data_IF_021799578356
#
_entry.id   IF_021799578356
#
_cell.length_a   1.000
_cell.length_b   1.000
_cell.length_c   1.000
_cell.angle_alpha   90.00
_cell.angle_beta   90.00
_cell.angle_gamma   90.00
#
_symmetry.space_group_name_H-M   'P 1'
#
loop_
_entity.id
_entity.type
_entity.pdbx_description
1 polymer ?
#
# COMPACT_ATOMS: atom_id res chain seq x y z
N UNK A 1 21.29 -13.00 0.55
CA UNK A 1 20.51 -11.79 -0.20
C UNK A 1 20.51 -10.31 0.28
N UNK A 2 20.79 -10.65 1.47
CA UNK A 2 21.07 -8.77 1.91
C UNK A 2 22.30 -8.39 1.65
N UNK A 3 23.28 -8.79 1.26
CA UNK A 3 24.66 -8.81 0.55
C UNK A 3 24.79 -7.95 -0.76
N UNK A 4 23.17 -9.06 -1.59
CA UNK A 4 23.81 -8.15 -2.83
C UNK A 4 22.17 -7.18 -3.06
N UNK A 5 20.75 -7.07 -2.00
CA UNK A 5 20.66 -5.46 -2.13
C UNK A 5 21.31 -4.33 -1.91
N UNK A 6 22.57 -4.54 -0.70
CA UNK A 6 23.03 -3.75 -0.64
C UNK A 6 23.58 -2.94 -2.02
N UNK A 7 24.66 -4.10 -2.58
CA UNK A 7 25.55 -3.86 -3.51
C UNK A 7 24.72 -2.84 -4.35
N UNK A 8 23.43 -3.17 -5.00
CA UNK A 8 22.82 -2.39 -5.72
C UNK A 8 22.29 -0.88 -5.53
N UNK A 9 22.21 -0.72 -4.10
CA UNK A 9 21.78 0.41 -3.48
C UNK A 9 22.96 1.77 -4.06
N UNK A 10 24.36 0.93 -3.42
CA UNK A 10 25.15 2.11 -3.66
C UNK A 10 25.48 2.33 -5.02
N UNK A 11 25.36 1.09 -5.95
CA UNK A 11 25.80 1.02 -7.76
C UNK A 11 24.60 2.67 -7.66
N UNK A 12 23.75 2.35 -7.17
CA UNK A 12 22.64 3.45 -8.13
C UNK A 12 22.21 4.70 -7.23
N UNK A 13 23.06 4.54 -6.00
CA UNK A 13 23.73 6.47 -5.19
C UNK A 13 24.45 6.90 -6.17
N UNK A 14 25.44 6.21 -6.40
CA UNK A 14 26.43 6.84 -7.54
C UNK A 14 26.23 6.78 -8.99
N UNK A 15 25.04 6.23 -9.33
CA UNK A 15 24.86 6.56 -10.94
C UNK A 15 23.44 7.58 -10.60
N UNK A 16 23.32 8.93 -9.43
CA UNK A 16 23.18 9.82 -9.74
C UNK A 16 24.31 10.86 -9.23
N UNK A 17 25.27 10.30 -9.83
CA UNK A 17 26.81 10.67 -10.14
C UNK A 17 26.90 10.48 -11.62
N UNK A 18 25.94 10.38 -12.30
CA UNK A 18 26.43 9.44 -13.32
C UNK A 18 27.25 10.64 -14.17
N UNK A 19 28.34 10.12 -15.30
CA UNK A 19 28.73 10.82 -16.32
C UNK A 19 27.87 11.85 -17.57
N UNK A 20 28.10 12.61 -17.73
CA UNK A 20 27.57 14.13 -18.83
C UNK A 20 27.25 13.34 -19.55
N UNK A 21 26.74 11.70 -19.68
CA UNK A 21 26.08 11.14 -21.16
C UNK A 21 25.29 10.31 -20.94
N UNK A 22 24.88 9.86 -19.59
CA UNK A 22 23.96 9.48 -19.74
C UNK A 22 22.42 9.66 -19.31
N UNK A 23 21.66 9.00 -20.36
CA UNK A 23 20.22 9.42 -20.72
C UNK A 23 19.59 9.17 -19.28
N UNK A 24 18.29 10.56 -19.05
CA UNK A 24 17.68 10.76 -17.62
C UNK A 24 16.77 9.37 -17.41
N UNK A 25 16.87 9.60 -16.54
CA UNK A 25 15.98 8.00 -15.77
C UNK A 25 14.67 7.62 -16.39
N UNK A 26 13.70 6.91 -16.95
CA UNK A 26 12.68 7.00 -17.07
C UNK A 26 11.61 6.82 -15.96
N UNK A 27 10.67 7.16 -16.30
CA UNK A 27 9.61 7.80 -15.39
C UNK A 27 9.20 6.32 -14.51
N UNK A 28 8.81 5.03 -15.09
CA UNK A 28 8.90 3.69 -14.57
C UNK A 28 9.89 3.63 -13.60
N UNK A 29 10.95 3.38 -14.41
CA UNK A 29 12.37 3.23 -13.40
C UNK A 29 11.94 4.08 -12.26
N UNK A 30 12.16 5.61 -11.97
CA UNK A 30 11.95 6.31 -11.38
C UNK A 30 10.64 5.95 -9.93
N UNK A 31 9.30 5.96 -10.59
CA UNK A 31 8.37 5.17 -9.60
C UNK A 31 8.65 4.08 -9.07
N UNK A 32 9.15 2.73 -9.73
CA UNK A 32 9.63 1.71 -9.10
C UNK A 32 10.45 1.56 -7.77
N UNK A 33 12.12 2.89 -8.12
CA UNK A 33 12.96 2.58 -6.81
C UNK A 33 12.12 3.43 -5.79
N UNK A 34 11.27 4.25 -6.06
CA UNK A 34 10.48 5.26 -5.09
C UNK A 34 9.99 4.39 -3.91
N UNK A 35 8.88 3.68 -4.94
CA UNK A 35 7.69 2.62 -4.17
C UNK A 35 8.93 1.87 -3.52
N UNK A 36 10.00 1.32 -3.65
CA UNK A 36 10.63 0.40 -2.83
C UNK A 36 11.31 1.18 -1.55
N UNK A 37 11.68 2.44 -1.98
CA UNK A 37 12.44 2.95 -1.16
C UNK A 37 10.76 3.71 0.13
N UNK A 38 10.05 3.82 -0.45
CA UNK A 38 9.16 3.85 0.23
C UNK A 38 8.48 3.18 1.61
N UNK A 39 8.47 2.00 0.84
CA UNK A 39 7.95 0.90 1.53
C UNK A 39 8.82 0.37 2.62
N UNK A 40 10.36 -0.04 2.33
CA UNK A 40 11.11 -0.20 3.34
C UNK A 40 10.86 1.31 4.52
N UNK A 41 11.03 2.38 4.29
CA UNK A 41 10.94 3.51 5.17
C UNK A 41 9.27 3.39 6.15
N UNK A 42 7.99 3.28 5.12
CA UNK A 42 6.83 2.83 6.12
C UNK A 42 7.07 1.32 7.12
N UNK A 43 7.58 0.18 6.46
CA UNK A 43 8.05 -0.74 7.26
C UNK A 43 8.52 -0.37 8.73
N UNK A 44 9.58 0.51 8.58
CA UNK A 44 10.78 0.87 9.60
C UNK A 44 9.88 1.62 10.67
N UNK A 45 8.68 2.73 9.91
CA UNK A 45 8.37 3.68 10.75
C UNK A 45 6.73 2.60 11.30
N UNK A 46 6.56 1.79 10.72
CA UNK A 46 5.50 0.73 11.98
C UNK A 46 5.68 -0.24 12.36
N UNK A 47 6.95 -0.47 12.46
CA UNK A 47 7.60 -1.72 13.20
C UNK A 47 7.36 -1.81 14.68
N UNK A 48 7.67 -0.30 15.22
CA UNK A 48 7.43 -0.34 16.63
C UNK A 48 5.86 -0.49 16.64
N UNK A 49 4.97 -0.66 16.19
CA UNK A 49 3.55 -0.89 16.00
C UNK A 49 3.30 -2.11 15.66
N UNK A 50 4.20 -2.78 15.81
CA UNK A 50 4.24 -4.40 15.12
C UNK A 50 3.46 -4.65 13.59
N UNK A 51 3.54 -3.93 12.87
CA UNK A 51 3.18 -3.62 11.64
C UNK A 51 4.00 -3.14 10.35
N UNK A 52 3.85 -4.36 9.23
CA UNK A 52 4.24 -4.04 8.15
C UNK A 52 3.66 -3.07 7.02
N UNK A 53 3.78 -2.57 6.32
CA UNK A 53 3.64 -1.98 5.29
C UNK A 53 2.02 -1.98 4.68
N UNK A 54 1.77 -3.69 4.53
CA UNK A 54 1.22 -4.18 3.92
C UNK A 54 0.12 -4.65 4.90
N UNK A 55 -0.07 -4.91 6.29
CA UNK A 55 -0.56 -5.26 6.93
C UNK A 55 -1.28 -3.88 7.42
N UNK A 56 -0.51 -2.63 7.56
CA UNK A 56 -1.07 -1.47 7.54
C UNK A 56 -1.99 -1.07 6.38
N UNK A 57 -1.74 -1.30 5.12
CA UNK A 57 -2.69 -0.84 3.96
C UNK A 57 -3.91 -1.42 4.56
N UNK A 58 -4.34 -3.20 4.26
CA UNK A 58 -4.98 -3.47 4.73
C UNK A 58 -5.81 -3.05 5.78
N UNK A 59 -5.02 -3.29 7.08
CA UNK A 59 -5.82 -2.89 8.21
C UNK A 59 -6.48 -1.05 8.19
N UNK A 60 -5.71 -0.44 7.33
CA UNK A 60 -6.59 1.17 7.34
C UNK A 60 -7.49 0.49 6.21
N UNK A 61 -7.87 0.13 4.69
CA UNK A 61 -8.77 -0.26 4.59
C UNK A 61 -9.95 -0.82 4.73
N UNK A 62 -9.70 -1.51 5.69
CA UNK A 62 -10.68 -2.37 6.29
C UNK A 62 -11.57 -1.63 7.44
N UNK A 63 -10.72 -0.64 8.19
CA UNK A 63 -11.13 0.55 9.05
C UNK A 63 -12.28 1.44 8.35
N UNK A 64 -11.32 2.01 6.90
CA UNK A 64 -12.08 3.19 6.00
C UNK A 64 -13.87 2.48 5.81
N UNK A 65 -14.08 1.32 5.12
CA UNK A 65 -15.10 0.14 5.38
C UNK A 65 -15.57 0.31 6.69
N UNK A 66 -15.44 0.07 7.93
CA UNK A 66 -15.74 0.32 8.75
C UNK A 66 -16.75 1.52 8.67
N UNK A 67 -15.49 2.07 9.07
CA UNK A 67 -16.25 3.72 9.16
C UNK A 67 -17.49 4.19 8.47
N UNK A 68 -17.42 3.86 7.14
CA UNK A 68 -18.34 3.64 6.19
C UNK A 68 -19.59 2.81 6.19
N UNK A 69 -19.92 2.31 7.76
CA UNK A 69 -20.83 1.28 8.30
C UNK A 69 -21.08 -0.20 7.04
N UNK A 70 -19.84 -0.29 6.37
CA UNK A 70 -19.72 -1.69 5.57
C UNK A 70 -18.53 -2.75 6.30
N UNK A 71 -18.99 -4.10 5.88
CA UNK A 71 -18.06 -4.62 6.63
C UNK A 71 -17.62 -5.72 5.12
N UNK A 72 -16.24 -5.42 4.69
CA UNK A 72 -16.14 -6.58 3.84
C UNK A 72 -16.07 -7.55 3.67
N UNK A 73 -16.24 -8.80 2.99
CA UNK A 73 -16.16 -9.97 2.89
C UNK A 73 -14.62 -9.84 2.31
N UNK A 74 -13.33 -11.17 2.76
CA UNK A 74 -11.97 -11.03 2.37
C UNK A 74 -11.73 -10.64 0.72
N UNK A 75 -12.57 -11.15 -0.22
CA UNK A 75 -12.93 -10.87 -1.60
C UNK A 75 -12.71 -10.00 -2.04
N UNK A 76 -13.79 -8.93 -0.99
CA UNK A 76 -13.71 -7.59 -1.69
C UNK A 76 -12.60 -6.70 -1.30
N UNK A 77 -12.44 -7.31 -0.08
CA UNK A 77 -11.42 -6.53 0.19
C UNK A 77 -9.88 -7.03 -0.46
N UNK A 78 -9.59 -7.78 -0.72
CA UNK A 78 -8.37 -8.14 -2.31
C UNK A 78 -8.73 -7.22 -3.87
N UNK A 79 -10.23 -7.46 -3.90
CA UNK A 79 -10.29 -6.46 -5.09
C UNK A 79 -9.94 -5.11 -4.72
N UNK A 80 -10.48 -4.53 -3.97
CA UNK A 80 -9.97 -2.73 -3.83
C UNK A 80 -8.40 -2.80 -3.43
N UNK A 81 -8.12 -3.64 -2.47
CA UNK A 81 -6.28 -3.56 -2.66
C UNK A 81 -5.77 -3.78 -3.80
N UNK A 82 -6.41 -3.97 -4.65
CA UNK A 82 -5.29 -5.18 -5.81
C UNK A 82 -4.38 -5.43 -5.63
N UNK A 83 -4.58 -6.53 -4.51
CA UNK A 83 -3.86 -7.52 -4.21
C UNK A 83 -4.12 -9.13 -4.20
N UNK A 84 -3.31 -10.07 -4.32
CA UNK A 84 -4.01 -11.47 -4.64
C UNK A 84 -4.50 -11.83 -3.44
N UNK A 85 -5.51 -12.81 -3.89
CA UNK A 85 -6.65 -13.09 -2.49
C UNK A 85 -5.89 -13.92 -1.80
N UNK A 86 -5.19 -15.04 -2.49
CA UNK A 86 -3.64 -15.05 -1.14
C UNK A 86 -3.43 -14.84 -0.46
N UNK A 87 -2.46 -13.57 -1.02
CA UNK A 87 -1.65 -13.21 -0.24
C UNK A 87 -2.51 -12.29 0.81
N UNK A 88 -3.77 -11.47 0.56
CA UNK A 88 -5.15 -10.79 1.71
C UNK A 88 -5.05 -12.00 2.90
N UNK A 89 -5.37 -13.50 2.12
CA UNK A 89 -5.51 -14.23 3.37
C UNK A 89 -4.59 -14.59 4.09
N UNK A 90 -3.29 -14.63 3.79
CA UNK A 90 -2.43 -14.15 4.35
C UNK A 90 -1.72 -13.27 5.81
N UNK A 91 -2.18 -12.10 5.22
CA UNK A 91 -2.21 -10.85 5.72
C UNK A 91 -3.45 -10.53 6.96
N UNK A 92 -4.88 -11.09 6.95
CA UNK A 92 -5.88 -11.06 6.97
C UNK A 92 -5.39 -12.21 8.62
N UNK A 93 -4.85 -13.18 8.15
CA UNK A 93 -4.47 -13.72 9.29
C UNK A 93 -3.86 -13.49 10.50
N UNK A 94 -3.02 -12.88 9.63
CA UNK A 94 -1.91 -12.54 10.62
C UNK A 94 -2.15 -11.05 11.53
N UNK A 95 -3.28 -10.49 10.52
CA UNK A 95 -3.83 -9.23 11.96
C UNK A 95 -5.01 -9.99 12.39
N UNK A 96 -5.47 -10.87 12.31
CA UNK A 96 -6.10 -11.81 13.21
C UNK A 96 -5.54 -12.26 14.78
N UNK A 97 -4.76 -13.06 14.39
CA UNK A 97 -3.56 -13.94 15.64
C UNK A 97 -3.09 -12.58 15.96
N UNK A 98 -3.08 -11.28 15.93
CA UNK A 98 -2.45 -10.04 16.36
C UNK A 98 -3.66 -9.65 17.02
N UNK A 99 -5.16 -9.66 17.16
CA UNK A 99 -5.98 -8.94 17.18
C UNK A 99 -6.60 -7.80 17.30
N UNK A 100 -6.43 -7.87 16.26
CA UNK A 100 -6.40 -6.51 15.49
C UNK A 100 -7.89 -6.12 14.44
N UNK A 101 -8.19 -7.94 13.96
CA UNK A 101 -9.38 -8.15 13.29
C UNK A 101 -10.28 -9.08 13.57
N UNK A 102 -11.10 -8.99 13.34
CA UNK A 102 -11.80 -10.18 13.81
C UNK A 102 -12.69 -10.74 12.67
N UNK A 103 -13.62 -11.89 12.50
CA UNK A 103 -14.43 -12.48 11.21
C UNK A 103 -15.84 -12.79 12.29
N UNK A 104 -16.54 -12.27 11.33
CA UNK A 104 -17.96 -11.96 11.82
C UNK A 104 -18.46 -13.08 10.55
N UNK A 105 -19.90 -13.49 10.93
CA UNK A 105 -20.78 -14.56 10.25
C UNK A 105 -21.81 -12.84 9.41
N UNK A 106 -21.90 -13.46 8.66
CA UNK A 106 -22.77 -11.97 7.30
C UNK A 106 -24.51 -12.92 7.98
N UNK A 107 -24.91 -11.76 8.78
CA UNK A 107 -26.28 -11.91 9.30
C UNK A 107 -27.60 -12.28 8.30
N UNK A 108 -26.90 -11.62 6.87
CA UNK A 108 -27.82 -11.99 5.61
C UNK A 108 -27.48 -13.31 4.71
N UNK A 109 -26.28 -13.56 5.33
CA UNK A 109 -25.85 -14.97 4.34
C UNK A 109 -25.09 -15.67 5.19
N UNK A 110 -25.68 -16.43 5.75
CA UNK A 110 -24.58 -17.07 6.85
C UNK A 110 -23.31 -18.17 6.18
N UNK A 111 -23.15 -18.09 5.17
CA UNK A 111 -22.07 -18.81 4.48
C UNK A 111 -21.07 -17.55 3.93
N UNK A 112 -21.16 -16.48 3.95
CA UNK A 112 -20.09 -15.75 4.00
C UNK A 112 -19.87 -14.89 5.50
N UNK A 113 -18.38 -14.68 5.41
CA UNK A 113 -17.60 -14.48 6.31
C UNK A 113 -17.55 -12.84 5.88
N UNK A 114 -17.58 -12.00 7.32
CA UNK A 114 -17.09 -10.02 7.13
C UNK A 114 -16.03 -10.16 7.70
N UNK A 115 -15.02 -9.19 7.45
CA UNK A 115 -14.38 -8.60 8.31
C UNK A 115 -14.75 -7.86 8.97
N UNK A 116 -14.22 -7.46 10.35
CA UNK A 116 -14.14 -6.58 11.23
C UNK A 116 -12.75 -6.09 11.31
N UNK A 117 -12.77 -4.88 12.09
CA UNK A 117 -11.38 -3.95 12.92
C UNK A 117 -12.15 -3.73 14.15
N UNK A 118 -10.85 -4.84 14.94
CA UNK A 118 -11.28 -4.66 16.80
C UNK A 118 -11.11 -3.46 17.23
N UNK A 119 -11.40 -2.98 18.62
CA UNK A 119 -11.16 -1.66 19.06
C UNK A 119 -9.21 -1.60 19.44
N UNK A 120 -9.17 -2.49 19.61
CA UNK A 120 -7.31 -2.49 19.36
C UNK A 120 -7.26 -2.72 18.35
N UNK A 121 -7.35 -2.81 17.25
CA UNK A 121 -6.97 -2.61 15.71
C UNK A 121 -7.53 -1.05 15.10
N UNK A 122 -8.64 -0.40 15.58
CA UNK A 122 -8.93 1.11 15.90
C UNK A 122 -7.70 1.92 16.44
N UNK A 123 -7.25 1.62 17.63
CA UNK A 123 -6.13 2.12 18.06
C UNK A 123 -4.92 2.12 17.40
N UNK A 124 -4.75 1.17 17.25
CA UNK A 124 -3.08 0.48 16.11
C UNK A 124 -3.30 1.24 14.83
N UNK A 125 -4.26 0.81 14.18
CA UNK A 125 -4.26 1.55 12.49
C UNK A 125 -4.38 3.34 13.13
N UNK A 126 -5.14 3.86 14.48
CA UNK A 126 -4.93 5.32 14.35
C UNK A 126 -3.01 5.89 14.58
N UNK A 127 -2.57 5.36 15.37
CA UNK A 127 -1.74 5.62 15.65
C UNK A 127 -0.64 5.10 14.99
N UNK A 128 -0.97 4.00 13.81
CA UNK A 128 -0.22 4.07 12.65
C UNK A 128 -0.35 5.38 11.58
N UNK A 129 -1.44 5.49 11.29
CA UNK A 129 -1.96 6.62 10.66
C UNK A 129 -1.06 8.05 10.73
N UNK A 130 -0.80 8.42 11.97
CA UNK A 130 -0.15 9.55 12.97
C UNK A 130 1.42 9.22 11.68
N UNK A 131 2.33 7.82 11.81
CA UNK A 131 3.44 7.62 11.77
C UNK A 131 3.81 7.65 10.50
N UNK A 132 2.76 7.82 9.33
CA UNK A 132 2.36 7.51 7.92
C UNK A 132 2.63 9.25 7.75
N UNK A 133 1.27 10.13 8.00
CA UNK A 133 2.03 11.56 8.09
C UNK A 133 3.13 12.02 8.38
N UNK A 134 3.82 11.49 9.48
CA UNK A 134 5.16 12.08 10.17
C UNK A 134 5.68 11.62 8.74
N UNK A 135 6.15 10.42 8.43
CA UNK A 135 6.75 9.93 7.16
C UNK A 135 6.74 10.48 5.77
N UNK A 136 5.59 10.98 5.53
CA UNK A 136 4.60 12.08 4.11
C UNK A 136 5.46 13.16 4.32
N UNK A 137 5.46 13.71 5.20
CA UNK A 137 5.62 14.96 5.51
C UNK A 137 7.38 14.89 5.47
N UNK A 138 7.95 14.30 5.97
CA UNK A 138 9.56 13.98 5.90
C UNK A 138 9.70 13.99 4.24
N UNK A 139 9.15 13.01 3.55
CA UNK A 139 9.50 12.61 2.20
C UNK A 139 8.87 13.28 1.71
N UNK A 140 8.19 14.40 1.69
CA UNK A 140 7.57 14.92 0.78
C UNK A 140 8.31 16.83 1.01
N UNK A 141 9.63 16.66 2.24
CA UNK A 141 9.86 18.14 1.96
C UNK A 141 10.37 18.52 1.00
N UNK A 142 11.29 17.68 -0.05
CA UNK A 142 11.76 18.63 -0.52
C UNK A 142 10.52 19.55 -2.01
N UNK A 143 9.65 19.17 -1.75
CA UNK A 143 8.48 19.64 -2.40
C UNK A 143 7.80 20.43 -2.11
N UNK A 144 8.16 21.47 -0.80
CA UNK A 144 7.20 21.93 0.43
C UNK A 144 6.57 21.49 1.32
N UNK A 145 6.61 20.24 1.45
CA UNK A 145 6.05 19.45 2.61
C UNK A 145 4.38 19.04 1.97
N UNK A 146 4.10 17.74 2.33
CA UNK A 146 2.62 17.19 2.01
C UNK A 146 1.24 17.71 1.81
N UNK A 147 1.00 19.29 2.59
CA UNK A 147 -0.20 20.19 1.75
C UNK A 147 0.34 21.77 1.13
N UNK A 148 1.70 20.89 0.21
CA UNK A 148 2.06 22.35 -0.90
C UNK A 148 1.24 21.98 -2.15
N UNK A 149 1.41 22.90 -3.17
CA UNK A 149 1.22 22.68 -4.22
C UNK A 149 1.50 21.52 -5.04
N UNK A 150 3.32 21.84 -5.08
CA UNK A 150 3.61 20.47 -5.72
C UNK A 150 3.21 19.24 -5.20
N UNK A 151 3.01 19.00 -4.05
CA UNK A 151 3.09 17.89 -3.91
C UNK A 151 1.61 17.23 -3.83
N UNK A 152 0.51 18.56 -4.21
CA UNK A 152 -1.13 18.09 -4.51
C UNK A 152 -1.06 17.57 -5.72
N UNK A 153 -0.03 18.67 -7.09
CA UNK A 153 -0.12 17.27 -7.94
C UNK A 153 0.61 16.24 -8.39
N UNK A 154 1.54 16.12 -7.65
CA UNK A 154 1.97 15.12 -7.36
C UNK A 154 1.49 13.73 -7.30
N UNK A 155 0.39 13.92 -6.43
CA UNK A 155 -0.62 12.93 -6.07
C UNK A 155 -1.64 12.88 -7.04
N UNK A 156 -2.00 13.89 -7.63
CA UNK A 156 -3.06 13.91 -8.87
C UNK A 156 -2.40 13.16 -10.29
N UNK A 157 -1.34 13.69 -10.16
CA UNK A 157 -0.74 12.93 -11.43
C UNK A 157 -0.71 10.89 -11.17
N UNK A 158 -0.26 10.71 -10.22
CA UNK A 158 -0.26 9.11 -9.81
C UNK A 158 -1.71 9.13 -9.74
N UNK A 159 -2.78 9.04 -9.10
CA UNK A 159 -4.12 8.86 -9.20
C UNK A 159 -4.55 8.91 -10.61
N UNK A 160 -4.22 9.48 -11.42
CA UNK A 160 -4.53 9.21 -12.67
C UNK A 160 -3.99 8.11 -13.16
N UNK A 161 -2.51 8.35 -13.10
CA UNK A 161 -1.69 6.63 -13.87
C UNK A 161 -2.28 5.47 -13.24
N UNK A 162 -2.94 6.00 -11.86
CA UNK A 162 -3.41 4.37 -11.29
C UNK A 162 -4.65 4.25 -11.84
N UNK A 163 -5.76 5.26 -11.65
CA UNK A 163 -6.88 5.10 -12.53
C UNK A 163 -6.52 3.99 -13.80
N UNK A 164 -5.73 5.03 -15.05
CA UNK A 164 -5.49 4.04 -16.14
C UNK A 164 -5.71 2.71 -16.28
N UNK A 165 -4.41 1.91 -15.22
CA UNK A 165 -3.84 1.00 -14.81
C UNK A 165 -4.93 0.44 -14.65
N UNK A 166 -5.46 0.42 -14.02
CA UNK A 166 -6.95 -0.53 -13.36
C UNK A 166 -7.83 -0.49 -14.21
N UNK A 167 -8.33 0.46 -15.20
CA UNK A 167 -9.44 0.59 -16.22
C UNK A 167 -8.73 -1.04 -17.48
N UNK A 168 -7.44 -0.60 -18.16
CA UNK A 168 -6.74 -1.27 -18.27
C UNK A 168 -6.28 -2.88 -18.27
N UNK A 169 -6.12 -3.34 -16.57
CA UNK A 169 -6.47 -4.49 -16.36
C UNK A 169 -7.64 -5.12 -16.72
N UNK A 170 -8.99 -4.25 -16.32
CA UNK A 170 -10.20 -4.79 -16.24
C UNK A 170 -10.81 -4.90 -17.66
N UNK A 171 -9.95 -4.62 -18.70
CA UNK A 171 -10.25 -5.02 -19.85
C UNK A 171 -9.68 -6.33 -20.78
N UNK A 172 -8.51 -6.77 -20.14
CA UNK A 172 -7.81 -8.11 -20.70
C UNK A 172 -8.09 -8.92 -19.86
N UNK A 173 -8.47 -8.93 -18.61
CA UNK A 173 -9.40 -9.93 -18.13
C UNK A 173 -10.99 -10.59 -18.54
N UNK A 174 -11.37 -9.78 -19.27
CA UNK A 174 -12.82 -9.69 -20.49
C UNK A 174 -12.46 -10.34 -21.52
N UNK A 175 -11.45 -10.41 -22.13
CA UNK A 175 -11.19 -11.04 -23.56
C UNK A 175 -11.19 -12.21 -23.27
N UNK A 176 -12.28 -12.89 -23.96
CA UNK A 176 -11.71 -14.91 -24.14
C UNK A 176 -10.77 -15.02 -24.59
N UNK A 177 -9.63 -16.22 -24.19
CA UNK A 177 -9.03 -16.48 -25.20
C UNK A 177 -9.77 -17.47 -26.73
N UNK A 178 -8.96 -16.78 -27.38
CA UNK A 178 -9.70 -17.01 -29.06
C UNK A 178 -8.67 -18.27 -29.04
N UNK A 179 -9.33 -19.31 -29.50
CA UNK A 179 -9.04 -20.97 -29.54
C UNK A 179 -8.48 -20.73 -31.10
#
# INVERSE_FOLDING_TARGET
MKLLYMVTITKYSNAMSSPANSPPPSTGYLLWHLSLRWRVALDRALAPLGLTSSQYGLLASLHGFSRAGSRPSQRELASFSGLEPMHVSKLIRALERAGLVERAGNPDDTRAVQLNVTARGVEVVTAAREKVIELEDRRLAPLGGRRSERSVELKDMLLTLLRHAEATNTDRDGEPAAR
#
